data_IF_011070579834
#
_entry.id   IF_011070579834
#
_cell.length_a   1.000
_cell.length_b   1.000
_cell.length_c   1.000
_cell.angle_alpha   90.00
_cell.angle_beta   90.00
_cell.angle_gamma   90.00
#
_symmetry.space_group_name_H-M   'P 1'
#
loop_
_entity.id
_entity.type
_entity.pdbx_description
1 polymer ?
#
# COMPACT_ATOMS: atom_id res chain seq x y z
N UNK A 1 -21.85 15.20 17.07
CA UNK A 1 -21.49 13.76 17.05
C UNK A 1 -20.73 13.44 15.81
N UNK A 2 -19.82 12.73 16.20
CA UNK A 2 -18.39 12.56 15.48
C UNK A 2 -19.07 11.03 14.48
N UNK A 3 -18.85 11.59 12.97
CA UNK A 3 -19.51 10.48 12.27
C UNK A 3 -18.64 9.20 12.79
N UNK A 4 -19.65 8.14 12.12
CA UNK A 4 -18.69 6.82 11.94
C UNK A 4 -18.13 6.45 11.20
N UNK A 5 -16.62 5.39 10.95
CA UNK A 5 -15.84 5.09 9.86
C UNK A 5 -16.80 4.89 8.71
N UNK A 6 -17.97 4.00 9.17
CA UNK A 6 -19.13 3.61 8.05
C UNK A 6 -19.72 4.51 7.64
N UNK A 7 -20.46 5.61 7.97
CA UNK A 7 -20.53 7.09 7.71
C UNK A 7 -19.77 7.46 6.58
N UNK A 8 -18.66 7.82 7.08
CA UNK A 8 -17.21 8.39 5.82
C UNK A 8 -17.35 7.47 4.77
N UNK A 9 -17.21 6.19 5.16
CA UNK A 9 -17.33 5.35 3.60
C UNK A 9 -18.10 5.70 3.09
N UNK A 10 -19.45 5.80 3.43
CA UNK A 10 -20.74 5.61 2.76
C UNK A 10 -20.93 7.62 2.62
N UNK A 11 -20.20 8.35 3.01
CA UNK A 11 -19.93 9.65 2.43
C UNK A 11 -18.83 9.66 1.19
N UNK A 12 -18.31 8.66 1.01
CA UNK A 12 -17.36 8.21 0.12
C UNK A 12 -18.28 7.94 -0.89
N UNK A 13 -18.42 6.62 -0.57
CA UNK A 13 -19.22 5.87 -1.30
C UNK A 13 -20.72 6.34 -2.15
N UNK A 14 -21.08 7.44 -1.57
CA UNK A 14 -22.24 8.21 -1.91
C UNK A 14 -22.32 9.54 -2.68
N UNK A 15 -20.74 9.84 -2.85
CA UNK A 15 -20.28 10.84 -3.13
C UNK A 15 -19.64 10.49 -4.79
N UNK A 16 -19.08 9.18 -4.53
CA UNK A 16 -18.76 8.50 -6.19
C UNK A 16 -19.90 8.16 -7.08
N UNK A 17 -21.09 7.69 -6.51
CA UNK A 17 -22.66 7.41 -6.88
C UNK A 17 -23.11 8.64 -7.62
N UNK A 18 -22.89 10.24 -7.32
CA UNK A 18 -23.26 11.61 -7.87
C UNK A 18 -22.17 11.85 -8.89
N UNK A 19 -21.21 11.06 -9.26
CA UNK A 19 -20.19 11.52 -9.93
C UNK A 19 -20.50 11.08 -11.77
N UNK A 20 -21.20 11.59 -12.48
CA UNK A 20 -21.54 11.75 -14.19
C UNK A 20 -20.18 10.47 -14.53
N UNK A 21 -20.94 8.98 -14.85
CA UNK A 21 -20.60 8.38 -15.51
C UNK A 21 -19.74 8.54 -17.32
N UNK A 22 -20.20 9.76 -17.55
CA UNK A 22 -19.57 10.50 -19.39
C UNK A 22 -18.68 11.45 -18.66
N UNK A 23 -17.28 11.46 -19.96
CA UNK A 23 -16.19 11.73 -19.75
C UNK A 23 -16.78 13.32 -20.24
N UNK A 24 -17.09 13.83 -19.46
CA UNK A 24 -17.39 15.52 -19.30
C UNK A 24 -16.09 15.84 -18.60
N UNK A 25 -15.13 17.05 -18.97
CA UNK A 25 -14.24 17.68 -18.08
C UNK A 25 -14.98 18.20 -17.05
N UNK A 26 -14.89 17.83 -15.81
CA UNK A 26 -15.18 18.63 -14.46
C UNK A 26 -14.35 19.62 -14.66
N UNK A 27 -14.47 20.85 -14.11
CA UNK A 27 -13.10 22.04 -14.25
C UNK A 27 -12.79 21.22 -12.56
N UNK A 28 -11.38 21.21 -12.51
CA UNK A 28 -10.85 21.09 -11.63
C UNK A 28 -10.53 22.27 -10.27
N UNK A 29 -11.52 22.77 -10.44
CA UNK A 29 -10.30 24.37 -9.50
C UNK A 29 -11.71 24.43 -8.74
N UNK A 30 -12.83 23.56 -8.30
CA UNK A 30 -14.18 23.62 -7.19
C UNK A 30 -13.92 22.27 -6.71
N UNK A 31 -14.13 21.29 -6.54
CA UNK A 31 -13.89 20.40 -5.71
C UNK A 31 -12.52 20.09 -4.69
N UNK A 32 -11.96 21.03 -4.47
CA UNK A 32 -10.93 20.66 -3.25
C UNK A 32 -11.56 19.74 -1.90
N UNK A 33 -11.47 18.84 -2.13
CA UNK A 33 -11.76 17.44 -1.43
C UNK A 33 -11.41 17.83 0.25
N UNK A 34 -12.30 18.32 0.88
CA UNK A 34 -11.94 18.54 2.36
C UNK A 34 -11.44 16.97 2.80
N UNK A 35 -10.11 16.83 3.20
CA UNK A 35 -9.75 15.50 3.44
C UNK A 35 -10.55 15.83 5.36
N UNK A 36 -10.78 14.28 5.59
CA UNK A 36 -11.64 13.99 7.22
C UNK A 36 -10.68 13.58 7.97
N UNK A 37 -9.44 13.00 7.24
CA UNK A 37 -8.31 13.13 8.10
C UNK A 37 -7.49 14.61 8.80
N UNK A 38 -7.31 14.93 7.93
CA UNK A 38 -6.65 16.25 7.83
C UNK A 38 -7.59 17.15 9.03
N UNK A 39 -9.01 17.12 8.58
CA UNK A 39 -9.96 17.84 9.51
C UNK A 39 -9.77 17.37 11.12
N UNK A 40 -9.27 16.18 11.68
CA UNK A 40 -9.08 15.22 12.38
C UNK A 40 -10.95 14.25 12.53
N UNK A 41 -11.63 14.94 11.75
CA UNK A 41 -12.47 13.57 11.92
C UNK A 41 -12.63 12.54 11.86
N UNK A 42 -11.38 11.57 11.48
CA UNK A 42 -11.10 10.35 11.20
C UNK A 42 -9.56 10.25 11.74
N UNK A 43 -9.47 9.54 12.81
CA UNK A 43 -8.37 9.38 14.23
C UNK A 43 -7.98 7.90 13.23
N UNK A 44 -7.36 7.95 12.28
CA UNK A 44 -6.77 6.57 11.56
C UNK A 44 -6.00 5.79 12.76
N UNK A 45 -5.28 6.55 14.13
CA UNK A 45 -5.27 5.36 15.21
C UNK A 45 -6.19 4.58 15.86
N UNK A 46 -7.50 5.16 15.45
CA UNK A 46 -8.60 4.59 16.27
C UNK A 46 -9.14 3.44 15.47
N UNK A 47 -8.76 3.19 14.09
CA UNK A 47 -8.99 2.47 13.33
C UNK A 47 -8.83 0.74 13.99
N UNK A 48 -9.51 -0.25 13.48
CA UNK A 48 -9.52 -1.51 13.36
C UNK A 48 -8.66 -2.34 12.13
N UNK A 49 -8.16 -3.12 12.60
CA UNK A 49 -7.37 -3.80 11.29
C UNK A 49 -8.87 -4.19 10.59
N UNK A 50 -10.19 -4.78 10.49
CA UNK A 50 -10.91 -4.38 9.46
C UNK A 50 -11.34 -3.19 8.51
N UNK A 51 -10.89 -2.30 9.66
CA UNK A 51 -11.56 -1.02 9.02
C UNK A 51 -10.12 -0.24 8.42
N UNK A 52 -9.08 -0.33 8.83
CA UNK A 52 -8.15 -0.50 7.93
C UNK A 52 -7.80 -1.02 6.53
N UNK A 53 -8.11 -2.47 6.13
CA UNK A 53 -8.39 -3.11 5.61
C UNK A 53 -9.15 -2.29 4.42
N UNK A 54 -10.48 -2.06 4.88
CA UNK A 54 -11.52 -1.55 3.83
C UNK A 54 -11.48 -0.33 3.53
N UNK A 55 -10.38 0.57 4.38
CA UNK A 55 -9.53 1.89 4.40
C UNK A 55 -9.05 1.76 2.35
N UNK A 56 -7.81 1.22 3.12
CA UNK A 56 -6.71 0.47 1.99
C UNK A 56 -7.79 -0.10 0.54
N UNK A 57 -8.51 -0.64 0.64
CA UNK A 57 -9.11 -1.09 -0.70
C UNK A 57 -9.87 -0.47 -1.22
N UNK A 58 -10.54 0.95 -0.78
CA UNK A 58 -11.06 1.98 -1.19
C UNK A 58 -10.20 2.91 -1.76
N UNK A 59 -8.95 2.79 -0.88
CA UNK A 59 -7.87 4.02 -1.63
C UNK A 59 -7.52 3.58 -2.86
N UNK A 60 -7.55 1.67 -3.11
CA UNK A 60 -7.27 1.33 -4.25
C UNK A 60 -8.28 1.63 -5.41
N UNK A 61 -9.56 1.51 -5.30
CA UNK A 61 -11.11 1.98 -5.92
C UNK A 61 -10.48 3.25 -7.09
N UNK A 62 -10.16 4.27 -5.47
CA UNK A 62 -9.33 5.69 -5.85
C UNK A 62 -8.02 6.08 -6.73
N UNK A 63 -7.78 5.17 -6.54
CA UNK A 63 -6.04 5.33 -7.46
C UNK A 63 -6.43 4.68 -8.67
N UNK A 64 -7.51 3.50 -9.22
CA UNK A 64 -7.26 3.17 -10.38
C UNK A 64 -8.38 3.78 -11.29
N UNK A 65 -9.05 4.29 -10.42
CA UNK A 65 -9.98 4.97 -11.12
C UNK A 65 -10.09 6.49 -10.79
N UNK A 66 -9.55 7.54 -11.21
CA UNK A 66 -9.58 8.87 -10.59
C UNK A 66 -10.43 9.49 -10.75
N UNK A 67 -11.70 9.83 -11.31
CA UNK A 67 -12.79 9.78 -11.83
C UNK A 67 -14.14 9.89 -10.82
N UNK A 68 -13.43 8.35 -10.55
CA UNK A 68 -14.58 7.57 -9.10
C UNK A 68 -13.90 7.66 -8.03
N UNK A 69 -12.76 8.22 -7.52
CA UNK A 69 -12.07 8.01 -6.65
C UNK A 69 -12.86 8.84 -5.24
N UNK A 70 -12.98 8.91 -4.15
CA UNK A 70 -13.86 9.15 -3.42
C UNK A 70 -12.94 9.46 -2.13
N UNK A 71 -11.85 8.94 -1.88
CA UNK A 71 -10.87 9.84 -0.99
C UNK A 71 -9.68 10.72 -1.13
N UNK A 72 -9.54 11.38 -1.16
CA UNK A 72 -8.61 12.42 -1.58
C UNK A 72 -7.08 12.01 -1.78
N UNK A 73 -6.38 12.68 -2.70
CA UNK A 73 -5.11 12.08 -3.01
C UNK A 73 -4.08 11.97 -1.35
N UNK A 74 -4.38 13.47 -0.52
CA UNK A 74 -3.55 13.27 0.55
C UNK A 74 -3.93 12.15 1.79
N UNK A 75 -5.71 11.84 1.62
CA UNK A 75 -6.45 11.24 2.81
C UNK A 75 -5.26 9.51 2.42
N UNK A 76 -5.44 9.47 1.30
CA UNK A 76 -4.53 8.17 0.77
C UNK A 76 -2.71 7.63 1.47
N UNK A 77 -2.36 8.94 1.08
CA UNK A 77 -0.91 9.03 1.86
C UNK A 77 -0.85 8.92 2.89
N UNK A 78 -2.02 9.85 3.98
CA UNK A 78 -2.11 9.08 5.52
C UNK A 78 -2.20 7.83 5.89
N UNK A 79 -3.16 7.34 5.20
CA UNK A 79 -3.78 5.55 5.05
C UNK A 79 -2.42 4.54 5.07
N UNK A 80 -1.35 5.23 3.62
CA UNK A 80 -0.30 4.84 3.80
C UNK A 80 0.70 4.61 5.02
N UNK A 81 0.85 5.86 5.29
CA UNK A 81 1.84 6.67 6.10
C UNK A 81 1.56 5.79 7.91
N UNK A 82 0.33 5.80 7.87
CA UNK A 82 -0.11 5.30 9.14
C UNK A 82 0.16 3.59 9.24
N UNK A 83 -0.22 2.96 7.66
CA UNK A 83 -0.09 1.51 8.23
C UNK A 83 1.23 1.06 7.95
N UNK A 84 1.95 1.58 7.47
CA UNK A 84 3.55 1.59 7.74
C UNK A 84 4.45 2.00 8.52
N UNK A 85 3.32 3.25 9.61
CA UNK A 85 3.57 3.29 10.59
C UNK A 85 3.46 2.09 12.23
N UNK A 86 2.30 1.20 11.48
CA UNK A 86 2.29 0.11 12.32
C UNK A 86 3.03 -1.41 12.25
N UNK A 87 3.29 -1.17 10.68
CA UNK A 87 4.33 -1.93 10.39
C UNK A 87 5.61 -2.17 11.35
N UNK A 88 6.10 -0.78 10.99
CA UNK A 88 8.16 -0.58 11.33
C UNK A 88 7.66 0.11 12.66
N UNK A 89 6.74 0.16 13.55
CA UNK A 89 6.70 0.05 15.02
C UNK A 89 6.62 -1.09 15.27
N UNK A 90 6.44 -2.31 14.40
CA UNK A 90 6.30 -3.60 15.25
C UNK A 90 7.75 -3.96 15.60
N UNK A 91 8.07 -4.37 16.61
CA UNK A 91 9.03 -5.01 17.23
C UNK A 91 9.30 -6.59 17.08
N UNK A 92 9.41 -6.62 15.66
CA UNK A 92 9.66 -8.15 15.06
C UNK A 92 10.52 -8.65 14.09
N UNK A 93 12.14 -9.17 14.69
CA UNK A 93 13.04 -9.54 14.20
C UNK A 93 13.41 -9.96 12.90
N UNK A 94 11.22 -10.54 12.72
CA UNK A 94 11.16 -11.39 11.51
C UNK A 94 11.10 -9.96 10.11
N UNK A 95 10.39 -8.41 10.30
CA UNK A 95 10.23 -7.88 9.47
C UNK A 95 11.47 -7.48 9.08
N UNK A 96 12.64 -7.35 9.89
CA UNK A 96 14.09 -7.26 9.40
C UNK A 96 14.89 -7.77 8.47
N UNK A 97 14.57 -9.41 8.82
CA UNK A 97 15.07 -10.33 8.37
C UNK A 97 14.69 -10.27 6.65
N UNK A 98 13.57 -10.29 6.37
CA UNK A 98 12.84 -9.99 5.04
C UNK A 98 13.10 -8.21 4.58
N UNK A 99 13.72 -7.97 4.95
CA UNK A 99 14.24 -6.66 4.72
C UNK A 99 12.94 -5.53 4.66
N UNK A 100 12.13 -5.95 5.03
CA UNK A 100 10.75 -5.48 4.85
C UNK A 100 10.55 -3.62 5.25
N UNK A 101 10.98 -3.59 6.33
CA UNK A 101 10.90 -2.48 6.96
C UNK A 101 11.63 -1.62 6.05
N UNK A 102 12.84 -1.02 5.96
CA UNK A 102 13.76 -0.03 5.23
C UNK A 102 13.12 -0.08 4.32
N UNK A 103 12.59 -1.17 3.57
CA UNK A 103 11.81 -1.13 1.61
C UNK A 103 10.63 -0.45 1.95
N UNK A 104 9.68 -0.52 2.94
CA UNK A 104 8.56 0.23 3.26
C UNK A 104 8.33 1.58 3.33
N UNK A 105 9.31 2.02 4.38
CA UNK A 105 9.75 3.47 4.65
C UNK A 105 10.31 4.09 3.31
N UNK A 106 11.16 3.36 2.67
CA UNK A 106 11.61 4.34 1.24
C UNK A 106 10.66 4.42 0.58
N UNK A 107 9.60 3.35 0.05
CA UNK A 107 8.20 3.19 -0.14
C UNK A 107 7.41 4.54 -0.16
N UNK A 108 7.20 4.32 1.05
CA UNK A 108 5.75 5.55 1.42
C UNK A 108 6.78 7.36 1.56
N UNK A 109 7.86 7.17 1.82
CA UNK A 109 9.05 8.30 1.64
C UNK A 109 8.97 8.73 0.29
N UNK A 110 8.95 7.74 -0.63
CA UNK A 110 9.00 7.58 -2.34
C UNK A 110 7.60 8.43 -2.97
N UNK A 111 6.54 7.71 -2.33
CA UNK A 111 5.21 8.15 -2.23
C UNK A 111 4.78 9.82 -2.21
N UNK A 112 5.69 9.91 -0.77
CA UNK A 112 4.90 11.12 -0.15
C UNK A 112 5.91 12.66 -0.74
N UNK A 113 6.87 12.28 -1.59
CA UNK A 113 7.57 13.26 -1.83
C UNK A 113 7.65 13.84 -3.11
N UNK A 114 6.00 12.96 -3.67
CA UNK A 114 5.96 13.13 -5.22
C UNK A 114 4.37 14.20 -5.06
N UNK A 115 3.46 14.36 -3.66
CA UNK A 115 2.56 15.06 -3.63
C UNK A 115 2.97 17.07 -2.92
N UNK A 116 4.01 16.82 -2.60
CA UNK A 116 4.69 18.12 -1.84
C UNK A 116 4.99 19.08 -2.92
N UNK A 117 3.71 20.30 -2.76
CA UNK A 117 4.63 21.22 -3.21
C UNK A 117 5.87 21.61 -2.13
N UNK A 118 7.02 20.74 -2.52
CA UNK A 118 8.18 21.54 -2.15
C UNK A 118 8.78 22.29 -3.14
N UNK A 119 9.14 23.61 -2.11
CA UNK A 119 9.83 24.50 -2.91
C UNK A 119 11.54 24.31 -3.10
N UNK A 120 11.61 23.56 -4.55
CA UNK A 120 12.43 23.17 -4.82
C UNK A 120 13.48 24.11 -4.92
N UNK A 121 13.56 25.32 -5.09
CA UNK A 121 14.16 26.87 -4.57
C UNK A 121 15.33 26.48 -3.88
N UNK A 122 16.46 26.47 -4.02
CA UNK A 122 17.78 26.34 -2.99
C UNK A 122 18.21 25.12 -3.12
N UNK A 123 17.49 24.29 -3.79
CA UNK A 123 17.77 22.56 -3.79
C UNK A 123 18.89 22.26 -4.84
N UNK A 124 19.79 21.46 -4.79
CA UNK A 124 21.12 20.90 -5.59
C UNK A 124 20.13 20.83 -6.74
N UNK A 125 21.10 20.62 -7.91
CA UNK A 125 20.94 20.48 -9.23
C UNK A 125 20.29 18.65 -9.23
N UNK A 126 20.92 17.69 -8.24
CA UNK A 126 21.00 16.52 -8.17
C UNK A 126 19.29 16.08 -7.05
N UNK A 127 19.14 17.23 -6.17
CA UNK A 127 18.08 16.68 -5.51
C UNK A 127 16.80 17.00 -6.14
N UNK A 128 16.87 17.99 -7.06
CA UNK A 128 15.75 18.85 -8.16
C UNK A 128 15.37 17.18 -8.89
N UNK A 129 16.51 16.74 -9.27
CA UNK A 129 16.16 15.35 -10.56
C UNK A 129 15.69 14.55 -9.31
N UNK A 130 16.52 14.01 -8.12
CA UNK A 130 15.59 13.00 -7.48
C UNK A 130 14.34 13.13 -7.16
N UNK A 131 14.02 14.46 -7.03
CA UNK A 131 12.59 14.64 -6.89
C UNK A 131 11.90 14.41 -7.80
N UNK A 132 12.13 15.33 -9.25
CA UNK A 132 11.41 15.10 -10.12
C UNK A 132 11.27 13.55 -10.74
N UNK A 133 12.04 12.48 -10.14
CA UNK A 133 11.82 11.08 -10.48
C UNK A 133 11.18 10.61 -9.05
N UNK A 134 10.95 10.85 -8.21
CA UNK A 134 9.87 10.40 -6.88
C UNK A 134 9.38 9.02 -7.29
N UNK A 135 8.17 9.71 -8.26
CA UNK A 135 6.91 8.64 -8.28
C UNK A 135 7.71 7.51 -9.47
N UNK A 136 8.63 7.74 -9.99
CA UNK A 136 9.58 6.26 -10.44
C UNK A 136 10.11 5.43 -9.93
N UNK A 137 11.14 6.10 -9.23
CA UNK A 137 11.73 5.74 -7.91
C UNK A 137 10.57 4.86 -6.98
N UNK A 138 9.52 5.74 -6.23
CA UNK A 138 8.25 4.56 -5.82
C UNK A 138 8.28 3.41 -6.46
N UNK A 139 7.46 3.67 -7.81
CA UNK A 139 7.32 2.48 -8.56
C UNK A 139 8.29 1.55 -8.45
N UNK A 140 9.34 1.77 -8.62
CA UNK A 140 10.30 0.80 -9.03
C UNK A 140 10.42 0.37 -7.53
N UNK A 141 10.26 0.68 -6.06
CA UNK A 141 11.02 0.05 -4.96
C UNK A 141 9.37 -0.62 -4.52
N UNK A 142 7.99 -0.69 -5.05
CA UNK A 142 7.28 -1.12 -4.27
C UNK A 142 7.16 -2.63 -5.02
N UNK A 143 7.95 -3.28 -6.18
CA UNK A 143 8.15 -3.95 -6.10
C UNK A 143 8.86 -5.25 -5.67
N UNK A 144 10.27 -4.64 -5.40
CA UNK A 144 10.84 -5.61 -4.07
C UNK A 144 10.00 -5.73 -3.01
N UNK A 145 9.24 -4.57 -2.85
CA UNK A 145 8.69 -4.71 -1.39
C UNK A 145 7.28 -5.96 -1.36
N UNK A 146 6.81 -5.99 -2.19
CA UNK A 146 5.94 -6.57 -2.46
C UNK A 146 6.29 -8.23 -2.43
N UNK A 147 7.41 -8.32 -3.03
CA UNK A 147 8.59 -9.26 -3.00
C UNK A 147 8.74 -9.79 -1.69
N UNK A 148 8.97 -8.67 -1.33
CA UNK A 148 9.97 -8.85 0.62
C UNK A 148 8.61 -9.57 1.15
N UNK A 149 7.24 -8.46 1.12
CA UNK A 149 6.08 -9.05 1.96
C UNK A 149 5.55 -10.64 1.95
N UNK A 150 5.59 -10.46 0.57
CA UNK A 150 5.32 -11.98 0.13
C UNK A 150 6.34 -13.23 0.75
N UNK A 151 7.33 -12.81 0.54
CA UNK A 151 8.58 -13.90 1.64
C UNK A 151 7.66 -14.16 2.97
N UNK A 152 7.94 -12.92 3.62
CA UNK A 152 7.78 -13.00 5.05
C UNK A 152 6.09 -13.44 5.36
N UNK A 153 5.45 -13.35 4.51
CA UNK A 153 4.14 -13.88 4.96
C UNK A 153 4.04 -15.27 4.29
N UNK A 154 4.84 -16.30 3.62
CA UNK A 154 4.62 -17.27 3.49
C UNK A 154 6.34 -17.97 3.86
N UNK A 155 6.96 -17.23 5.03
CA UNK A 155 8.01 -17.92 5.51
C UNK A 155 8.11 -19.25 5.75
N UNK A 156 7.15 -19.71 6.22
CA UNK A 156 7.16 -21.38 6.36
C UNK A 156 7.83 -22.12 5.25
N UNK A 157 7.75 -21.41 3.61
CA UNK A 157 8.05 -22.44 2.89
C UNK A 157 9.46 -21.42 2.01
N UNK A 158 9.42 -20.15 2.16
CA UNK A 158 10.57 -19.60 1.51
C UNK A 158 11.16 -18.28 2.49
N UNK A 159 12.66 -18.73 2.62
CA UNK A 159 13.41 -17.87 3.34
C UNK A 159 13.96 -16.85 2.41
N UNK A 160 13.85 -15.40 3.43
CA UNK A 160 14.68 -14.20 3.17
C UNK A 160 15.03 -13.81 1.85
N UNK A 161 16.12 -14.70 1.29
CA UNK A 161 16.47 -14.79 0.31
C UNK A 161 16.22 -15.08 -0.99
N UNK A 162 15.12 -15.89 -0.74
CA UNK A 162 13.66 -16.86 -1.80
C UNK A 162 14.05 -17.89 -1.67
N UNK A 163 15.34 -18.69 -0.96
CA UNK A 163 15.33 -20.16 -1.05
C UNK A 163 14.05 -21.20 -0.55
N UNK A 164 13.68 -21.38 -1.14
CA UNK A 164 12.42 -22.61 -0.66
C UNK A 164 12.98 -23.54 0.55
N UNK A 165 12.13 -23.33 1.39
CA UNK A 165 12.54 -24.30 2.75
C UNK A 165 11.12 -25.12 2.93
N UNK A 166 10.55 -25.27 2.42
CA UNK A 166 9.19 -25.78 2.10
C UNK A 166 8.53 -26.51 0.88
N UNK A 167 8.29 -27.31 0.23
CA UNK A 167 8.09 -27.55 -1.05
C UNK A 167 6.50 -26.89 -1.38
N UNK A 168 6.31 -25.92 -2.23
CA UNK A 168 5.05 -26.06 -2.75
C UNK A 168 4.69 -25.53 -4.45
N UNK A 169 3.83 -25.46 -5.21
CA UNK A 169 2.96 -25.28 -6.47
C UNK A 169 3.25 -23.98 -7.31
N UNK A 170 4.01 -23.95 -8.09
CA UNK A 170 4.25 -23.09 -9.12
C UNK A 170 2.94 -23.02 -9.93
N UNK A 171 2.15 -21.69 -10.15
CA UNK A 171 1.18 -21.71 -11.00
C UNK A 171 0.88 -22.54 -12.51
N UNK A 172 2.16 -23.03 -12.82
CA UNK A 172 2.61 -23.95 -13.95
C UNK A 172 1.99 -25.39 -13.33
N UNK A 173 2.23 -25.61 -11.98
CA UNK A 173 1.28 -26.90 -11.53
C UNK A 173 2.70 -27.68 -11.53
N UNK A 174 4.19 -27.28 -11.63
CA UNK A 174 5.32 -28.10 -11.12
C UNK A 174 5.21 -27.27 -9.88
N UNK A 175 6.12 -28.36 -8.95
CA UNK A 175 6.55 -28.08 -7.33
C UNK A 175 8.09 -27.28 -7.52
N UNK A 176 8.04 -26.36 -6.34
CA UNK A 176 9.41 -26.01 -5.81
C UNK A 176 9.76 -27.06 -5.24
N UNK A 177 11.23 -27.38 -5.17
CA UNK A 177 11.65 -28.26 -4.51
C UNK A 177 12.69 -27.53 -3.12
N UNK A 178 13.05 -28.18 -2.20
CA UNK A 178 13.72 -27.70 -1.03
C UNK A 178 15.20 -27.29 -1.80
N UNK A 179 15.36 -26.07 -1.52
CA UNK A 179 16.33 -25.61 -2.27
C UNK A 179 16.73 -25.08 -3.30
N UNK A 180 15.50 -25.05 -4.42
CA UNK A 180 15.06 -24.38 -5.10
C UNK A 180 15.28 -22.35 -4.96
N UNK A 181 15.34 -21.36 -6.16
CA UNK A 181 15.16 -20.45 -5.75
C UNK A 181 13.60 -19.90 -6.20
N UNK A 182 12.92 -19.34 -5.23
CA UNK A 182 11.66 -19.01 -5.43
C UNK A 182 12.01 -16.98 -6.29
N UNK A 183 11.84 -16.51 -7.19
CA UNK A 183 11.86 -15.35 -7.55
C UNK A 183 10.85 -14.78 -8.30
N UNK A 184 9.45 -15.74 -8.09
CA UNK A 184 8.43 -15.38 -9.03
C UNK A 184 7.72 -14.68 -7.89
N UNK A 185 7.17 -13.37 -8.50
CA UNK A 185 6.17 -12.94 -7.46
C UNK A 185 4.93 -13.17 -7.72
N UNK A 186 4.55 -13.99 -9.25
CA UNK A 186 3.33 -14.35 -9.37
C UNK A 186 3.27 -15.69 -8.72
N UNK A 187 3.82 -16.46 -8.57
CA UNK A 187 3.99 -17.92 -7.69
C UNK A 187 4.23 -17.70 -6.14
N UNK A 188 4.70 -16.82 -6.08
CA UNK A 188 4.64 -16.56 -4.02
C UNK A 188 3.11 -15.79 -4.15
N UNK A 189 2.72 -14.95 -4.43
CA UNK A 189 1.26 -15.00 -4.64
C UNK A 189 0.09 -15.44 -4.51
N UNK A 190 0.25 -16.40 -5.60
CA UNK A 190 -0.80 -17.45 -5.74
C UNK A 190 -0.23 -18.44 -4.71
N UNK A 191 0.80 -18.43 -4.17
CA UNK A 191 1.11 -19.53 -2.93
C UNK A 191 0.49 -19.22 -1.73
N UNK A 192 0.64 -17.57 -1.31
CA UNK A 192 0.09 -17.01 -0.61
C UNK A 192 -1.58 -17.09 -0.43
N UNK A 193 -2.12 -16.66 -1.27
CA UNK A 193 -3.25 -16.81 -1.71
C UNK A 193 -3.71 -17.96 -1.40
N UNK A 194 -3.38 -19.15 -1.93
CA UNK A 194 -3.90 -20.96 -1.81
C UNK A 194 -3.84 -20.78 -0.18
N UNK A 195 -3.24 -20.33 0.55
CA UNK A 195 -3.10 -21.05 1.94
C UNK A 195 -3.35 -20.36 3.24
N UNK A 196 -4.27 -18.67 2.67
CA UNK A 196 -5.02 -17.71 3.80
C UNK A 196 -6.44 -18.31 3.80
N UNK A 197 -6.93 -18.14 4.80
CA UNK A 197 -8.58 -18.15 5.22
C UNK A 197 -8.88 -17.71 4.32
N UNK A 198 -11.14 -17.67 3.57
CA UNK A 198 -11.45 -17.45 2.67
C UNK A 198 -11.77 -15.64 3.26
N UNK A 199 -11.79 -15.50 4.12
CA UNK A 199 -12.16 -14.26 4.19
C UNK A 199 -11.36 -13.45 4.01
N UNK A 200 -10.13 -13.88 3.75
CA UNK A 200 -8.71 -12.90 3.73
C UNK A 200 -8.64 -13.01 1.95
N UNK A 201 -8.79 -14.24 1.40
CA UNK A 201 -9.23 -14.39 -0.02
C UNK A 201 -10.53 -13.48 -0.39
N UNK A 202 -11.37 -13.08 0.14
CA UNK A 202 -12.28 -12.15 -0.40
C UNK A 202 -12.08 -10.39 -0.23
N UNK A 203 -10.98 -10.36 1.03
CA UNK A 203 -10.14 -8.99 0.47
C UNK A 203 -9.39 -8.57 -0.28
N UNK A 204 -8.83 -9.54 -0.73
CA UNK A 204 -7.68 -9.93 -1.78
C UNK A 204 -8.18 -9.56 -3.34
N UNK A 205 -9.31 -10.57 -3.23
CA UNK A 205 -10.12 -10.68 -4.32
C UNK A 205 -11.12 -8.99 -4.56
N UNK A 206 -11.56 -8.30 -3.50
CA UNK A 206 -12.06 -6.59 -4.04
C UNK A 206 -10.59 -5.86 -4.48
N UNK A 207 -9.25 -6.15 -4.02
CA UNK A 207 -8.07 -5.37 -4.61
C UNK A 207 -8.16 -5.58 -5.89
N UNK A 208 -7.87 -7.02 -6.03
CA UNK A 208 -7.92 -7.19 -7.83
C UNK A 208 -8.56 -7.11 -8.15
N UNK A 209 -9.89 -6.97 -7.91
CA UNK A 209 -10.86 -6.49 -9.15
C UNK A 209 -11.13 -5.27 -8.88
N UNK A 210 -10.30 -4.10 -8.09
CA UNK A 210 -10.26 -2.69 -8.10
C UNK A 210 -9.01 -2.93 -9.11
N UNK A 211 -7.78 -3.77 -8.86
CA UNK A 211 -6.44 -3.24 -10.04
C UNK A 211 -6.80 -3.55 -11.11
N UNK A 212 -7.65 -4.71 -11.46
CA UNK A 212 -7.85 -5.40 -12.88
C UNK A 212 -8.92 -4.53 -14.28
N UNK A 213 -8.02 -3.83 -14.75
CA UNK A 213 -9.65 -3.34 -15.75
C UNK A 213 -9.72 -3.99 -16.83
N UNK A 214 -9.44 -5.74 -16.63
CA UNK A 214 -9.56 -6.17 -17.89
C UNK A 214 -10.45 -7.57 -17.49
N UNK A 215 -11.74 -7.95 -17.57
CA UNK A 215 -12.72 -8.61 -16.93
C UNK A 215 -12.33 -9.92 -17.12
N UNK A 216 -11.35 -10.39 -17.58
CA UNK A 216 -10.76 -11.88 -17.58
C UNK A 216 -9.54 -12.00 -17.34
N UNK A 217 -8.91 -11.29 -16.50
CA UNK A 217 -6.68 -11.32 -16.89
C UNK A 217 -6.97 -12.75 -15.61
N UNK A 218 -6.43 -13.23 -15.15
CA UNK A 218 -5.96 -13.42 -13.70
C UNK A 218 -4.67 -12.46 -13.22
N UNK A 219 -5.51 -11.80 -11.77
CA UNK A 219 -4.84 -10.81 -11.05
C UNK A 219 -3.36 -10.77 -11.05
N UNK A 220 -2.47 -11.99 -10.78
CA UNK A 220 -1.21 -12.73 -10.82
C UNK A 220 -0.31 -11.84 -12.12
N UNK A 221 -1.05 -12.45 -12.94
CA UNK A 221 -0.72 -12.12 -14.47
C UNK A 221 -0.12 -10.65 -14.69
N UNK A 222 -1.55 -9.95 -14.65
CA UNK A 222 -2.03 -8.38 -14.52
C UNK A 222 -0.46 -7.90 -13.58
N UNK A 223 -0.34 -8.23 -12.24
CA UNK A 223 0.90 -7.67 -11.40
C UNK A 223 2.13 -7.61 -12.55
N UNK A 224 2.33 -8.59 -12.69
CA UNK A 224 3.51 -9.29 -13.45
C UNK A 224 3.98 -8.28 -14.64
N UNK A 225 2.69 -8.27 -15.05
CA UNK A 225 2.66 -7.70 -16.76
C UNK A 225 2.75 -5.71 -16.10
N UNK A 226 2.32 -5.52 -15.14
CA UNK A 226 2.37 -3.59 -14.82
C UNK A 226 4.28 -3.14 -14.73
N UNK A 227 4.84 -4.40 -14.38
CA UNK A 227 6.15 -4.28 -13.84
C UNK A 227 6.76 -4.34 -15.64
N UNK A 228 6.20 -4.94 -16.33
CA UNK A 228 7.15 -4.56 -17.84
C UNK A 228 6.51 -3.58 -18.39
N UNK A 229 5.17 -3.26 -17.73
CA UNK A 229 4.52 -1.87 -18.84
C UNK A 229 5.46 -0.82 -18.35
N UNK A 230 5.78 -0.71 -17.05
CA UNK A 230 6.49 0.56 -16.66
C UNK A 230 7.58 0.70 -17.21
N UNK A 231 8.50 -0.60 -17.54
CA UNK A 231 9.86 -0.43 -17.85
C UNK A 231 9.55 0.46 -19.40
N UNK A 232 8.44 0.22 -20.12
CA UNK A 232 8.41 0.27 -21.28
C UNK A 232 7.97 1.70 -21.22
N UNK A 233 7.18 2.39 -20.07
CA UNK A 233 7.00 3.73 -20.10
C UNK A 233 4.96 3.89 -20.76
N UNK A 234 4.35 2.39 -20.85
CA UNK A 234 3.07 2.42 -20.98
C UNK A 234 2.19 2.84 -19.96
N UNK A 235 2.44 3.04 -18.89
CA UNK A 235 1.93 2.83 -17.55
C UNK A 235 1.94 3.98 -16.84
N UNK A 236 1.39 4.47 -15.51
CA UNK A 236 1.45 5.83 -14.78
C UNK A 236 2.45 5.22 -13.82
N UNK A 237 3.66 5.89 -14.26
CA UNK A 237 4.37 5.30 -12.40
C UNK A 237 3.75 5.37 -11.15
N UNK A 238 2.71 6.53 -11.04
CA UNK A 238 2.28 6.88 -9.87
C UNK A 238 1.15 6.01 -9.20
N UNK A 239 0.35 5.64 -10.58
CA UNK A 239 -0.88 4.78 -10.20
C UNK A 239 -0.03 3.02 -10.19
N UNK A 240 0.54 2.78 -10.45
CA UNK A 240 1.53 1.08 -10.72
C UNK A 240 1.73 1.15 -8.96
N UNK A 241 2.78 1.89 -8.83
CA UNK A 241 3.33 2.00 -7.21
C UNK A 241 2.02 1.96 -6.02
N UNK A 242 1.25 2.77 -6.60
CA UNK A 242 0.21 3.00 -5.82
C UNK A 242 -0.64 1.65 -5.11
N UNK A 243 -1.03 0.79 -6.65
CA UNK A 243 -1.30 -0.28 -6.39
C UNK A 243 -0.52 -1.38 -5.69
N UNK A 244 0.91 -1.92 -6.22
CA UNK A 244 1.51 -2.39 -5.51
C UNK A 244 1.93 -2.27 -4.19
N UNK A 245 1.76 -1.07 -3.46
CA UNK A 245 2.05 -0.67 -2.31
C UNK A 245 0.74 -1.06 -1.18
N UNK A 246 -0.25 -0.61 -1.81
CA UNK A 246 -1.54 -1.12 -1.42
C UNK A 246 -1.55 -2.34 -1.05
N UNK A 247 -1.71 -2.72 -1.96
CA UNK A 247 -1.26 -4.54 -1.80
C UNK A 247 -0.54 -5.05 -0.95
N UNK A 248 0.30 -4.76 -1.01
CA UNK A 248 1.72 -5.04 -0.03
C UNK A 248 1.22 -4.88 1.57
N UNK A 249 0.53 -3.47 1.97
CA UNK A 249 0.33 -3.17 3.08
C UNK A 249 -0.61 -4.01 3.63
N UNK A 250 -1.98 -4.38 2.84
CA UNK A 250 -2.96 -5.04 2.73
C UNK A 250 -2.34 -6.56 3.00
N UNK A 251 -0.81 -7.43 2.51
CA UNK A 251 -0.93 -8.55 2.90
C UNK A 251 -0.08 -8.52 4.58
N UNK A 252 0.27 -7.14 4.57
CA UNK A 252 1.38 -7.04 5.80
C UNK A 252 0.11 -6.81 7.31
N UNK A 253 -0.93 -6.41 6.66
CA UNK A 253 -2.16 -6.17 8.02
C UNK A 253 -2.55 -7.87 8.17
N UNK A 254 -2.67 -8.22 7.15
CA UNK A 254 -3.28 -9.47 6.95
C UNK A 254 -2.23 -10.32 7.99
N UNK A 255 -1.01 -10.21 7.83
CA UNK A 255 0.01 -11.07 8.23
C UNK A 255 -0.25 -10.87 9.61
N UNK A 256 -0.39 -9.73 10.04
CA UNK A 256 0.13 -8.99 11.27
C UNK A 256 -1.15 -9.22 11.94
N UNK A 257 -2.20 -9.49 11.51
CA UNK A 257 -3.59 -9.34 12.13
C UNK A 257 -3.53 -9.47 13.52
N UNK A 258 -3.24 -10.86 14.04
CA UNK A 258 -3.22 -11.62 15.52
C UNK A 258 -2.39 -10.41 16.49
N UNK A 259 -1.63 -9.76 16.13
CA UNK A 259 -1.02 -8.71 16.70
C UNK A 259 -1.07 -7.39 16.63
N UNK A 260 -2.20 -7.18 15.97
CA UNK A 260 -2.33 -5.40 15.67
C UNK A 260 -2.75 -4.68 16.46
N UNK A 261 -3.02 -5.34 17.61
CA UNK A 261 -3.54 -3.94 19.02
C UNK A 261 -2.46 -4.23 19.35
N UNK A 262 -0.89 -4.76 19.25
CA UNK A 262 0.06 -4.29 20.23
C UNK A 262 0.82 -3.65 19.19
N UNK A 263 0.93 -3.84 17.69
CA UNK A 263 1.38 -2.73 16.81
C UNK A 263 0.38 -1.58 16.85
N UNK A 264 -0.55 -0.98 17.51
CA UNK A 264 -1.64 0.25 17.48
C UNK A 264 -0.57 0.26 18.56
N UNK A 265 -0.51 -0.43 19.76
CA UNK A 265 -0.43 0.20 21.08
C UNK A 265 1.60 0.96 20.81
N UNK A 266 2.13 0.15 20.32
CA UNK A 266 3.57 0.48 19.90
C UNK A 266 3.09 1.98 19.19
N UNK A 267 2.43 2.22 18.14
CA UNK A 267 2.06 2.76 16.92
C UNK A 267 1.70 4.40 18.08
N UNK A 268 0.99 4.10 18.74
CA UNK A 268 0.40 5.34 19.51
C UNK A 268 1.92 5.58 20.72
N UNK A 269 1.86 4.94 21.23
CA UNK A 269 2.94 5.46 22.07
C UNK A 269 4.24 6.51 21.10
N UNK A 270 4.81 5.78 20.20
CA UNK A 270 5.44 6.50 18.95
C UNK A 270 5.39 7.65 18.99
N UNK A 271 4.33 7.90 18.50
CA UNK A 271 3.44 9.02 17.82
C UNK A 271 2.98 10.70 18.80
N UNK A 272 2.50 9.48 19.93
CA UNK A 272 2.32 10.58 21.25
C UNK A 272 4.07 11.16 21.76
N UNK A 273 4.99 10.44 21.59
CA UNK A 273 6.43 10.81 22.16
C UNK A 273 6.59 11.80 21.54
N UNK A 274 6.33 11.72 19.67
CA UNK A 274 7.00 13.00 19.56
C UNK A 274 6.02 13.85 18.98
N UNK A 275 4.82 14.18 19.56
CA UNK A 275 3.76 15.06 19.75
C UNK A 275 4.12 15.71 20.38
N UNK A 276 4.92 15.52 21.83
CA UNK A 276 5.95 15.91 22.75
C UNK A 276 6.86 16.46 22.61
N UNK A 277 7.99 16.20 21.51
CA UNK A 277 8.76 16.39 21.25
C UNK A 277 9.39 17.43 20.05
N UNK A 278 10.42 18.52 20.33
CA UNK A 278 10.36 19.07 19.00
C UNK A 278 11.27 18.90 17.83
N UNK A 279 11.20 17.55 17.78
CA UNK A 279 12.48 16.98 16.71
C UNK A 279 11.07 15.34 16.26
N UNK A 280 10.59 15.60 15.00
CA UNK A 280 10.69 14.20 14.15
C UNK A 280 11.13 13.26 14.23
N UNK A 281 11.68 11.44 14.12
CA UNK A 281 12.61 11.22 13.81
C UNK A 281 12.55 10.93 12.54
N UNK A 282 13.70 10.62 11.54
CA UNK A 282 13.61 10.45 10.35
C UNK A 282 12.93 9.42 9.58
N UNK A 283 11.98 8.41 10.51
CA UNK A 283 11.66 7.35 10.31
C UNK A 283 10.19 7.35 10.48
N UNK A 284 9.44 8.67 11.00
CA UNK A 284 8.22 8.63 10.74
C UNK A 284 7.30 8.28 10.17
N UNK A 285 6.42 7.86 9.49
CA UNK A 285 5.70 7.61 8.62
C UNK A 285 4.50 8.52 8.31
N UNK A 286 3.95 8.58 9.46
CA UNK A 286 2.64 9.04 9.14
C UNK A 286 2.46 10.95 9.30
N UNK A 287 2.06 11.41 8.74
CA UNK A 287 1.68 12.89 8.36
C UNK A 287 0.98 13.35 10.10
N UNK A 288 2.05 14.15 10.95
CA UNK A 288 1.31 14.99 12.05
C UNK A 288 0.86 15.77 12.07
#
# INVERSE_FOLDING_TARGET
>A
MTPSFEDILNLYRARAAMMPIGGGNIPVNEMQLISPVQQGIVQLEDLDCSQLLDGLTECLNSTVFPSFGTIGSLDIHHFWGWCGQLVVSHDSNLIDNYNVRHILMDAIAGANAGIGNINIDGLYHFDKLLLSRSQRTFSYITFPLLEATLRLANSSHTNPDGTVSAQFRKVSGRLYQIGDFCSSIKDLLNHYYQNIDPRKQALLDKCFSSAIITANACPFDHLYKMRNSLLHGNDSCGSVGSIILTISLVILLIHFESDFSRMQASSRWVTKSFRDSSQRPQWSLYPL
#
